data_IF_386577353047
#
_entry.id   IF_386577353047
#
_cell.length_a   1.000
_cell.length_b   1.000
_cell.length_c   1.000
_cell.angle_alpha   90.00
_cell.angle_beta   90.00
_cell.angle_gamma   90.00
#
_symmetry.space_group_name_H-M   'P 1'
#
loop_
_entity.id
_entity.type
_entity.pdbx_description
1 polymer ?
#
# COMPACT_ATOMS: atom_id res chain seq x y z
N UNK A 1 -18.67 13.34 4.58
CA UNK A 1 -18.27 11.82 4.98
C UNK A 1 -18.70 11.94 6.21
N UNK A 2 -19.33 12.74 7.28
CA UNK A 2 -19.40 12.51 8.42
C UNK A 2 -20.50 11.38 9.04
N UNK A 3 -21.16 10.92 8.46
CA UNK A 3 -22.37 9.61 8.45
C UNK A 3 -21.35 8.41 8.38
N UNK A 4 -20.72 7.91 8.09
CA UNK A 4 -19.64 7.01 7.65
C UNK A 4 -18.24 6.77 8.35
N UNK A 5 -17.81 8.15 9.04
CA UNK A 5 -16.48 7.98 9.80
C UNK A 5 -15.34 7.38 8.96
N UNK A 6 -15.24 7.56 7.27
CA UNK A 6 -14.52 7.35 6.50
C UNK A 6 -13.30 7.75 6.58
N UNK A 7 -11.88 7.33 6.27
CA UNK A 7 -11.13 8.61 7.02
C UNK A 7 -10.15 7.92 6.11
N UNK A 8 -9.75 6.77 5.35
CA UNK A 8 -8.65 5.73 4.49
C UNK A 8 -9.26 5.52 3.27
N UNK A 9 -8.99 5.76 2.12
CA UNK A 9 -9.37 5.74 1.11
C UNK A 9 -8.30 4.93 0.08
N UNK A 10 -8.80 4.19 -0.80
CA UNK A 10 -8.25 3.26 -1.92
C UNK A 10 -8.27 3.78 -3.15
N UNK A 11 -7.37 3.98 -4.12
CA UNK A 11 -7.10 4.10 -5.51
C UNK A 11 -6.75 3.67 -6.30
N UNK A 12 -7.88 2.81 -6.83
CA UNK A 12 -7.54 1.78 -8.18
C UNK A 12 -7.61 2.41 -9.29
N UNK A 13 -6.32 2.73 -10.10
CA UNK A 13 -6.66 3.43 -11.11
C UNK A 13 -6.26 2.50 -12.36
N UNK A 14 -6.65 2.78 -13.46
CA UNK A 14 -6.79 1.31 -14.96
C UNK A 14 -7.33 1.91 -16.41
N UNK A 15 -7.53 3.81 -16.23
CA UNK A 15 -7.59 4.18 -17.53
C UNK A 15 -6.65 4.11 -18.68
N UNK A 16 -5.21 3.82 -18.52
CA UNK A 16 -4.58 4.03 -19.19
C UNK A 16 -4.13 1.88 -19.24
N UNK A 17 -4.63 1.76 -19.89
CA UNK A 17 -4.46 0.44 -20.45
C UNK A 17 -5.94 -0.79 -19.89
N UNK A 18 -6.54 -0.63 -18.79
CA UNK A 18 -7.04 -1.72 -17.60
C UNK A 18 -5.99 -2.83 -17.21
N UNK A 19 -7.11 -3.64 -16.19
CA UNK A 19 -6.13 -4.26 -15.52
C UNK A 19 -4.95 -4.81 -15.98
N UNK A 20 -4.81 -5.41 -17.02
CA UNK A 20 -3.69 -6.19 -17.83
C UNK A 20 -2.41 -5.21 -18.66
N UNK A 21 -3.03 -4.28 -19.11
CA UNK A 21 -2.09 -3.77 -19.77
C UNK A 21 -1.99 -2.26 -19.13
N UNK A 22 -2.40 -1.55 -18.51
CA UNK A 22 -2.26 -0.26 -17.32
C UNK A 22 -1.37 -0.50 -16.62
N UNK A 23 -0.77 0.54 -16.09
CA UNK A 23 0.24 0.59 -14.70
C UNK A 23 -0.36 1.09 -13.61
N UNK A 24 -0.55 0.63 -13.00
CA UNK A 24 -1.39 1.12 -11.00
C UNK A 24 -0.35 2.02 -10.44
N UNK A 25 0.77 2.79 -11.30
CA UNK A 25 1.12 4.00 -10.78
C UNK A 25 0.47 5.11 -10.98
N UNK A 26 0.04 6.08 -9.92
CA UNK A 26 -0.87 7.00 -10.17
C UNK A 26 0.08 8.14 -11.10
N UNK A 27 0.00 8.77 -12.02
CA UNK A 27 0.30 10.20 -11.93
C UNK A 27 0.08 11.64 -11.11
N UNK A 28 0.51 12.35 -11.13
CA UNK A 28 0.47 13.48 -9.92
C UNK A 28 -0.45 14.21 -9.74
N UNK A 29 -1.06 14.35 -11.13
CA UNK A 29 -2.30 14.98 -11.14
C UNK A 29 -3.35 14.12 -10.72
N UNK A 30 -3.66 13.28 -10.74
CA UNK A 30 -4.69 12.08 -10.36
C UNK A 30 -4.40 12.01 -8.44
N UNK A 31 -3.08 11.89 -7.87
CA UNK A 31 -2.76 12.43 -6.64
C UNK A 31 -3.61 13.41 -6.12
N UNK A 32 -2.71 14.66 -6.65
CA UNK A 32 -3.36 16.16 -6.41
C UNK A 32 -5.30 16.06 -6.17
N UNK A 33 -5.60 15.49 -7.17
CA UNK A 33 -7.32 15.47 -6.98
C UNK A 33 -7.25 14.88 -5.63
N UNK A 34 -6.81 14.00 -5.34
CA UNK A 34 -7.54 12.99 -3.87
C UNK A 34 -7.41 13.99 -2.95
N UNK A 35 -5.98 14.38 -2.81
CA UNK A 35 -5.18 15.33 -1.22
C UNK A 35 -6.80 16.52 -1.54
N UNK A 36 -6.82 17.56 -2.68
CA UNK A 36 -8.34 18.37 -2.98
C UNK A 36 -8.93 18.30 -2.31
N UNK A 37 -9.65 17.15 -3.51
CA UNK A 37 -11.32 16.71 -3.13
C UNK A 37 -11.37 15.61 -1.59
N UNK A 38 -10.36 15.47 -1.00
CA UNK A 38 -10.42 14.55 0.32
C UNK A 38 -9.79 15.37 1.93
N UNK A 39 -9.96 16.26 2.15
CA UNK A 39 -8.65 17.33 3.28
C UNK A 39 -9.49 16.58 4.55
N UNK A 40 -10.23 15.71 4.52
CA UNK A 40 -10.10 15.35 6.18
C UNK A 40 -10.07 13.52 6.00
N UNK A 41 -9.08 13.25 4.97
CA UNK A 41 -8.61 11.76 4.79
C UNK A 41 -6.99 11.61 5.83
N UNK A 42 -6.94 10.63 6.75
CA UNK A 42 -5.60 9.92 7.57
C UNK A 42 -4.47 9.66 6.04
N UNK A 43 -5.20 9.35 5.45
CA UNK A 43 -4.40 8.80 4.13
C UNK A 43 -4.99 7.90 2.89
N UNK A 44 -4.36 7.67 1.77
CA UNK A 44 -4.55 7.09 0.79
C UNK A 44 -3.81 5.44 0.61
N UNK A 45 -4.50 4.86 -0.31
CA UNK A 45 -3.64 3.55 -0.15
C UNK A 45 -3.52 3.42 -1.61
N UNK A 46 -3.34 2.63 -2.80
CA UNK A 46 -3.22 2.81 -4.27
C UNK A 46 -2.70 1.49 -4.64
N UNK A 47 -3.31 1.08 -5.78
CA UNK A 47 -3.31 -0.17 -6.09
C UNK A 47 -4.03 -1.45 -6.40
N UNK A 48 -4.21 -2.70 -7.06
CA UNK A 48 -4.36 -3.52 -7.13
C UNK A 48 -3.81 -4.80 -7.10
N UNK A 49 -2.84 -4.43 -7.45
CA UNK A 49 -1.56 -5.62 -7.87
C UNK A 49 -0.22 -4.60 -7.25
N UNK A 50 0.64 -4.72 -6.52
CA UNK A 50 1.66 -3.94 -6.50
C UNK A 50 1.59 -2.88 -7.41
N UNK A 51 2.48 -1.90 -7.13
CA UNK A 51 2.54 -0.31 -7.36
C UNK A 51 3.44 0.64 -6.73
N UNK A 52 3.92 1.48 -7.07
CA UNK A 52 4.92 2.39 -7.03
C UNK A 52 4.74 4.23 -6.62
N UNK A 53 3.47 4.27 -5.83
CA UNK A 53 3.37 5.50 -6.19
C UNK A 53 3.88 5.62 -4.59
N UNK A 54 4.11 6.95 -4.04
CA UNK A 54 4.51 7.18 -2.62
C UNK A 54 4.85 8.82 -2.63
N UNK A 55 4.15 9.12 -1.67
CA UNK A 55 4.37 10.81 -1.29
C UNK A 55 3.69 10.71 -0.16
N UNK A 56 3.82 11.90 0.84
CA UNK A 56 3.29 12.35 1.93
C UNK A 56 3.20 13.97 2.16
N UNK A 57 1.72 14.52 2.32
CA UNK A 57 1.85 15.80 2.47
C UNK A 57 0.66 16.01 3.83
N UNK A 58 0.77 16.98 4.65
CA UNK A 58 0.74 17.40 5.83
C UNK A 58 0.56 16.51 6.45
N UNK A 59 1.54 15.53 6.39
CA UNK A 59 1.78 14.18 7.47
C UNK A 59 0.18 12.84 6.60
N UNK A 60 -0.40 13.39 5.54
CA UNK A 60 -1.45 12.55 5.04
C UNK A 60 -0.88 11.69 3.83
N UNK A 61 -0.23 10.19 3.96
CA UNK A 61 0.90 9.76 3.32
C UNK A 61 -0.52 9.10 2.01
N UNK A 62 0.35 8.89 0.81
CA UNK A 62 -0.29 8.03 -0.23
C UNK A 62 0.83 6.43 -0.26
N UNK A 63 0.19 5.50 0.09
CA UNK A 63 1.02 4.55 0.02
C UNK A 63 0.26 3.42 -0.87
N UNK A 64 1.43 3.02 -2.10
CA UNK A 64 0.92 1.91 -2.82
C UNK A 64 1.10 0.40 -2.32
N UNK A 65 -0.03 -0.56 -2.78
CA UNK A 65 0.66 -1.62 -2.18
C UNK A 65 2.12 -1.82 -2.46
N UNK A 66 2.61 -3.04 -1.96
CA UNK A 66 4.13 -4.10 -2.08
C UNK A 66 3.70 -5.44 -2.62
N UNK A 67 2.49 -5.70 -2.10
CA UNK A 67 2.33 -7.46 -2.11
C UNK A 67 0.96 -7.77 -2.48
N UNK A 68 0.42 -8.74 -3.43
CA UNK A 68 -0.58 -9.03 -3.64
C UNK A 68 -0.74 -10.50 -3.28
N UNK A 69 -1.60 -10.84 -2.27
CA UNK A 69 -1.72 -12.26 -1.92
C UNK A 69 -2.37 -12.70 -2.25
N UNK A 70 -2.01 -13.80 -3.61
CA UNK A 70 -2.70 -14.26 -4.60
C UNK A 70 -3.59 -15.61 -4.06
N UNK A 71 -4.56 -15.92 -3.94
CA UNK A 71 -5.85 -16.75 -3.15
C UNK A 71 -5.30 -17.97 -3.29
N UNK A 72 -4.45 -18.70 -4.27
CA UNK A 72 -4.03 -19.86 -4.95
C UNK A 72 -2.47 -20.19 -4.19
N UNK A 73 -1.42 -19.53 -3.87
CA UNK A 73 -0.36 -19.41 -3.91
C UNK A 73 -0.12 -20.12 -2.20
N UNK A 74 1.21 -20.92 -2.22
CA UNK A 74 1.41 -21.45 -0.69
C UNK A 74 1.54 -20.79 0.02
N UNK A 75 0.88 -21.14 1.22
CA UNK A 75 1.08 -20.27 2.90
C UNK A 75 2.76 -19.91 2.85
N UNK A 76 3.62 -20.35 2.97
CA UNK A 76 4.42 -20.58 2.99
C UNK A 76 5.81 -19.73 2.17
N UNK A 77 5.43 -20.46 0.86
CA UNK A 77 5.86 -19.03 -0.40
C UNK A 77 5.38 -17.63 0.37
N UNK A 78 3.99 -17.14 0.36
CA UNK A 78 3.39 -15.89 0.07
C UNK A 78 4.23 -15.36 1.58
N UNK A 79 4.69 -16.28 2.72
CA UNK A 79 5.44 -15.76 4.11
C UNK A 79 7.03 -15.56 3.43
N UNK A 80 7.82 -16.51 2.52
CA UNK A 80 8.80 -15.93 2.07
C UNK A 80 9.06 -14.64 1.42
N UNK A 81 8.13 -14.40 0.96
CA UNK A 81 7.94 -13.30 -0.38
C UNK A 81 8.14 -12.00 0.35
N UNK A 82 7.03 -12.32 1.45
CA UNK A 82 6.81 -10.98 2.50
C UNK A 82 8.30 -10.54 3.26
N UNK A 83 9.03 -11.64 3.92
CA UNK A 83 10.37 -11.85 4.56
C UNK A 83 11.28 -11.35 3.44
N UNK A 84 11.40 -11.44 2.03
CA UNK A 84 12.69 -11.32 1.21
C UNK A 84 11.78 -9.57 0.39
N UNK A 85 11.03 -9.33 0.72
CA UNK A 85 10.90 -7.52 0.83
C UNK A 85 10.84 -7.22 1.72
N UNK A 86 11.24 -7.43 3.02
CA UNK A 86 11.43 -6.68 4.28
C UNK A 86 13.12 -7.18 4.20
N UNK A 87 13.65 -7.84 3.72
CA UNK A 87 15.27 -8.00 3.38
C UNK A 87 16.00 -6.90 2.35
N UNK A 88 15.06 -6.43 1.23
CA UNK A 88 15.09 -5.89 0.22
C UNK A 88 14.66 -4.14 0.90
N UNK A 89 13.84 -4.56 1.45
CA UNK A 89 13.87 -2.57 2.27
C UNK A 89 14.42 -2.84 3.23
N UNK A 90 15.45 -2.43 3.20
CA UNK A 90 16.26 -1.85 4.81
C UNK A 90 16.01 -0.87 6.07
N UNK A 91 15.59 0.11 5.32
CA UNK A 91 15.28 1.18 6.04
C UNK A 91 13.97 1.13 6.71
N UNK A 92 14.16 1.41 7.96
CA UNK A 92 13.05 0.64 9.20
C UNK A 92 12.35 2.25 9.69
N UNK A 93 11.02 2.02 10.04
CA UNK A 93 10.19 0.94 9.70
C UNK A 93 10.11 0.80 8.05
N UNK A 94 9.48 -0.53 8.03
CA UNK A 94 9.11 -0.72 6.68
C UNK A 94 7.56 -0.75 6.29
N UNK A 95 7.13 -0.21 5.86
CA UNK A 95 5.59 0.16 5.81
C UNK A 95 5.21 -0.97 4.42
N UNK A 96 4.90 -2.41 4.80
CA UNK A 96 4.67 -3.26 4.47
C UNK A 96 3.16 -3.07 4.18
N UNK A 97 2.64 -2.86 2.65
CA UNK A 97 0.90 -2.69 2.76
C UNK A 97 0.64 -4.56 1.50
N UNK A 98 -0.20 -4.94 1.97
CA UNK A 98 -0.77 -6.14 1.51
C UNK A 98 -2.02 -6.23 0.85
N UNK A 99 -2.39 -6.31 0.02
CA UNK A 99 -3.59 -6.69 -1.09
C UNK A 99 -4.07 -7.67 -0.40
N UNK A 100 -5.25 -7.84 0.10
CA UNK A 100 -5.89 -9.29 0.65
C UNK A 100 -7.36 -9.63 -0.18
N UNK A 101 -7.72 -10.24 -1.14
CA UNK A 101 -8.68 -10.19 -2.29
C UNK A 101 -9.72 -10.69 -0.92
N UNK A 102 -11.06 -10.11 -1.66
CA UNK A 102 -12.39 -10.13 -0.71
C UNK A 102 -12.90 -11.89 -0.41
N UNK A 103 -12.44 -12.51 -1.19
CA UNK A 103 -13.06 -14.15 -1.12
C UNK A 103 -11.55 -15.01 -0.71
N UNK A 104 -10.35 -14.47 0.01
CA UNK A 104 -9.62 -14.99 1.08
C UNK A 104 -10.09 -15.48 2.10
N UNK A 105 -9.74 -16.42 2.61
CA UNK A 105 -9.97 -16.81 3.60
C UNK A 105 -9.20 -15.92 5.22
N UNK A 106 -10.05 -15.34 6.25
CA UNK A 106 -9.14 -14.56 6.80
C UNK A 106 -8.31 -15.57 7.82
N UNK A 107 -8.42 -16.69 8.04
CA UNK A 107 -7.31 -17.78 8.85
C UNK A 107 -6.78 -18.45 8.09
N UNK A 108 -6.66 -18.13 6.64
CA UNK A 108 -5.39 -18.66 5.79
C UNK A 108 -4.49 -17.09 5.75
N UNK A 109 -4.86 -15.88 5.86
CA UNK A 109 -4.02 -14.72 5.91
C UNK A 109 -3.11 -14.82 7.26
N UNK A 110 -4.00 -15.39 8.46
CA UNK A 110 -3.63 -15.43 9.90
C UNK A 110 -2.37 -16.65 9.59
N UNK A 111 -2.38 -17.76 9.13
CA UNK A 111 -1.71 -18.80 8.70
C UNK A 111 -0.50 -18.37 8.17
N UNK A 112 -0.71 -17.35 7.14
CA UNK A 112 0.73 -16.73 6.62
C UNK A 112 1.15 -15.89 7.84
N UNK A 113 0.59 -15.01 7.84
CA UNK A 113 1.42 -13.95 9.15
C UNK A 113 1.81 -14.71 10.45
N UNK A 114 1.39 -15.62 10.78
CA UNK A 114 2.26 -16.21 11.97
C UNK A 114 3.48 -17.16 11.60
N UNK A 115 3.73 -17.41 10.36
CA UNK A 115 5.15 -17.89 9.67
C UNK A 115 6.14 -16.60 9.57
N UNK A 116 5.39 -15.57 9.71
CA UNK A 116 6.78 -14.15 9.79
C UNK A 116 7.31 -13.95 11.10
N UNK A 117 8.43 -13.61 10.66
CA UNK A 117 9.45 -13.59 11.60
C UNK A 117 8.94 -12.31 12.87
N UNK A 118 9.49 -12.25 13.63
CA UNK A 118 9.20 -11.09 15.17
C UNK A 118 9.82 -10.20 14.69
N UNK A 119 10.54 -9.60 13.60
CA UNK A 119 10.51 -8.11 13.18
C UNK A 119 9.08 -7.95 12.63
N UNK A 120 8.33 -8.56 11.90
CA UNK A 120 6.78 -7.95 11.92
C UNK A 120 6.01 -7.62 12.64
N UNK A 121 4.82 -6.62 12.73
CA UNK A 121 4.25 -6.16 13.69
C UNK A 121 2.97 -5.84 12.53
N UNK A 122 1.84 -6.21 12.96
CA UNK A 122 0.34 -6.12 12.01
C UNK A 122 -0.08 -4.77 13.13
N UNK A 123 -0.35 -3.74 12.55
CA UNK A 123 -1.24 -2.62 12.58
C UNK A 123 -2.45 -2.36 12.22
N UNK A 124 -3.38 -1.78 12.51
CA UNK A 124 -4.62 -1.23 11.58
C UNK A 124 -4.08 -0.15 10.87
N UNK A 125 -5.19 -0.34 9.64
CA UNK A 125 -4.28 0.33 8.73
C UNK A 125 -4.93 1.86 8.83
N UNK A 126 -5.53 2.65 10.00
CA UNK A 126 -5.12 3.94 9.82
C UNK A 126 -4.07 4.16 10.79
N UNK A 127 -3.70 3.39 11.84
CA UNK A 127 -2.33 3.43 12.58
C UNK A 127 -1.10 3.43 11.83
N UNK A 128 -1.32 2.54 11.04
CA UNK A 128 -0.05 2.13 9.75
C UNK A 128 -0.19 3.69 8.92
N UNK A 129 -1.05 4.46 8.60
CA UNK A 129 -1.21 5.50 7.44
C UNK A 129 -0.33 6.49 8.53
N UNK A 130 -1.53 6.66 9.57
CA UNK A 130 -0.36 7.76 11.21
C UNK A 130 1.22 7.50 11.03
N UNK A 131 1.57 6.52 11.40
CA UNK A 131 3.11 5.95 11.63
C UNK A 131 3.78 6.74 10.23
N UNK A 132 3.01 6.35 8.61
CA UNK A 132 3.78 6.38 7.69
C UNK A 132 3.77 8.06 7.24
N UNK A 133 2.77 8.94 7.66
CA UNK A 133 2.33 10.43 7.42
C UNK A 133 3.64 10.41 8.51
N UNK A 134 3.99 10.50 9.50
CA UNK A 134 4.67 11.40 10.83
C UNK A 134 6.32 11.13 10.65
N UNK A 135 6.41 9.82 9.96
CA UNK A 135 8.28 9.09 9.97
C UNK A 135 8.06 8.45 8.85
N UNK A 136 8.08 9.17 7.66
CA UNK A 136 7.65 8.36 6.37
C UNK A 136 9.28 7.77 5.62
N UNK A 137 9.34 6.43 5.90
CA UNK A 137 10.76 5.68 4.99
C UNK A 137 11.28 5.56 3.93
N UNK A 138 9.62 5.92 2.83
CA UNK A 138 10.05 5.90 1.56
C UNK A 138 10.29 7.11 0.60
N UNK A 139 10.75 6.82 -0.56
CA UNK A 139 10.91 8.07 -1.45
C UNK A 139 9.79 8.32 -2.13
N UNK A 140 9.40 10.08 -2.05
CA UNK A 140 8.27 10.58 -2.76
C UNK A 140 8.66 9.26 -4.36
N UNK A 141 7.89 9.46 -4.98
CA UNK A 141 7.79 8.95 -6.69
C UNK A 141 5.61 8.81 -7.09
N UNK A 142 6.16 9.16 -9.01
CA UNK A 142 4.50 9.42 -9.29
C UNK A 142 4.74 8.25 -10.64
N UNK A 143 4.37 7.89 -11.29
CA UNK A 143 4.19 7.66 -12.62
C UNK A 143 4.57 8.99 -13.77
N UNK A 144 5.56 8.27 -14.17
CA UNK A 144 6.25 9.07 -15.50
C UNK A 144 7.18 10.00 -14.48
N UNK A 145 8.05 10.07 -13.31
CA UNK A 145 8.49 11.04 -13.01
C UNK A 145 9.68 10.03 -13.60
N UNK A 146 10.85 10.73 -14.24
CA UNK A 146 12.41 10.01 -14.41
C UNK A 146 13.13 9.77 -12.68
N UNK A 147 13.29 8.83 -12.88
CA UNK A 147 14.43 8.06 -11.45
C UNK A 147 15.41 9.33 -11.81
N UNK A 148 15.58 9.86 -10.89
CA UNK A 148 17.14 10.73 -10.80
C UNK A 148 17.56 10.27 -9.96
N UNK A 149 18.78 9.68 -10.58
CA UNK A 149 19.96 8.89 -9.97
C UNK A 149 20.18 7.93 -9.13
#
# INVERSE_FOLDING_TARGET
MQTLDLKVFEVMEYTDGGFYTGSPDLPRSIVDAYYDGMPEAIGFVNGYTPAYTFTVRDKRPLISYDYYLSPTQPEADAAADLEELAVINRKRPYFLLMHVRNFSDIKRVQRVLNRLSPQFELVPLDTFLKMAGETPTFAERYRGDTQGG
#
